data_IF_649146926654
#
_entry.id   IF_649146926654
#
_cell.length_a   1.000
_cell.length_b   1.000
_cell.length_c   1.000
_cell.angle_alpha   90.00
_cell.angle_beta   90.00
_cell.angle_gamma   90.00
#
_symmetry.space_group_name_H-M   'P 1'
#
loop_
_entity.id
_entity.type
_entity.pdbx_description
1 polymer ?
#
# COMPACT_ATOMS: atom_id res chain seq x y z
N UNK A 1 -11.76 -19.46 -7.70
CA UNK A 1 -12.24 -18.20 -6.04
C UNK A 1 -12.56 -16.82 -7.15
N UNK A 2 -13.51 -15.99 -6.16
CA UNK A 2 -13.51 -14.73 -6.78
C UNK A 2 -12.46 -13.64 -5.81
N UNK A 3 -11.74 -12.60 -6.13
CA UNK A 3 -11.45 -11.87 -5.53
C UNK A 3 -12.80 -10.72 -4.33
N UNK A 4 -12.65 -11.05 -3.54
CA UNK A 4 -13.98 -9.96 -2.91
C UNK A 4 -13.97 -8.68 -3.11
N UNK A 5 -13.14 -7.93 -3.91
CA UNK A 5 -13.11 -6.64 -4.40
C UNK A 5 -13.87 -6.64 -5.66
N UNK A 6 -14.11 -7.97 -6.41
CA UNK A 6 -14.24 -7.90 -7.83
C UNK A 6 -15.82 -8.96 -7.48
N UNK A 7 -16.13 -8.99 -6.33
CA UNK A 7 -17.71 -9.89 -6.56
C UNK A 7 -18.58 -9.13 -6.86
N UNK A 8 -19.31 -8.99 -7.67
CA UNK A 8 -20.47 -7.95 -8.17
C UNK A 8 -21.62 -8.38 -7.30
N UNK A 9 -21.52 -9.57 -6.42
CA UNK A 9 -22.77 -9.79 -5.57
C UNK A 9 -22.81 -8.40 -4.34
N UNK A 10 -21.87 -7.62 -4.16
CA UNK A 10 -21.55 -6.60 -2.65
C UNK A 10 -21.74 -5.42 -3.39
N UNK A 11 -21.81 -4.95 -4.78
CA UNK A 11 -22.11 -3.58 -5.66
C UNK A 11 -23.08 -3.10 -5.04
N UNK A 12 -23.19 -1.81 -4.61
CA UNK A 12 -24.15 -0.53 -4.44
C UNK A 12 -24.34 0.23 -5.52
N UNK A 13 -25.15 1.00 -5.48
CA UNK A 13 -25.03 2.45 -6.57
C UNK A 13 -24.04 3.48 -7.05
N UNK A 14 -23.31 3.12 -5.99
CA UNK A 14 -22.00 3.73 -6.24
C UNK A 14 -20.60 2.47 -7.00
N UNK A 15 -21.15 1.42 -7.66
CA UNK A 15 -20.04 0.87 -8.60
C UNK A 15 -19.79 1.45 -9.88
N UNK A 16 -20.11 2.32 -10.13
CA UNK A 16 -20.46 3.16 -11.27
C UNK A 16 -19.52 4.56 -10.45
N UNK A 17 -19.08 5.30 -11.26
CA UNK A 17 -18.19 6.54 -11.16
C UNK A 17 -17.44 6.92 -12.61
N UNK A 18 -18.18 8.56 -12.67
CA UNK A 18 -17.27 9.46 -13.56
C UNK A 18 -15.94 9.81 -12.89
N UNK A 19 -15.23 10.21 -13.58
CA UNK A 19 -14.02 10.98 -13.51
C UNK A 19 -13.55 11.35 -14.97
N UNK A 20 -13.55 12.70 -14.11
CA UNK A 20 -12.89 14.37 -15.84
C UNK A 20 -11.11 13.63 -15.79
N UNK A 21 -11.14 13.27 -17.48
CA UNK A 21 -9.90 12.86 -18.01
C UNK A 21 -8.54 13.85 -17.81
N UNK A 22 -7.56 13.60 -17.17
CA UNK A 22 -6.99 15.07 -16.92
C UNK A 22 -6.30 15.28 -18.30
N UNK A 23 -6.15 14.71 -19.36
CA UNK A 23 -5.81 14.93 -20.54
C UNK A 23 -6.51 15.76 -21.43
N UNK A 24 -7.77 16.16 -21.26
CA UNK A 24 -8.27 16.64 -22.25
C UNK A 24 -10.09 16.73 -21.69
N UNK A 25 -10.31 16.67 -20.22
CA UNK A 25 -11.68 17.17 -19.38
C UNK A 25 -12.66 16.10 -20.15
N UNK A 26 -12.74 15.47 -21.01
CA UNK A 26 -14.18 14.24 -21.04
C UNK A 26 -13.99 13.31 -19.97
N UNK A 27 -15.84 13.49 -19.68
CA UNK A 27 -15.32 12.09 -18.65
C UNK A 27 -15.34 10.85 -19.06
N UNK A 28 -14.87 10.26 -17.98
CA UNK A 28 -14.54 8.59 -18.42
C UNK A 28 -15.24 7.99 -17.41
N UNK A 29 -16.43 6.94 -17.60
CA UNK A 29 -17.32 5.92 -16.53
C UNK A 29 -16.42 5.18 -16.30
N UNK A 30 -16.35 4.91 -15.34
CA UNK A 30 -15.53 3.68 -14.25
C UNK A 30 -16.37 2.49 -13.51
N UNK A 31 -16.07 1.55 -14.06
CA UNK A 31 -16.90 0.30 -12.96
C UNK A 31 -15.27 0.30 -11.90
N UNK A 32 -16.12 -0.14 -10.00
CA UNK A 32 -15.56 -0.48 -9.15
C UNK A 32 -14.18 -1.37 -9.80
N UNK A 33 -14.15 -1.89 -10.37
CA UNK A 33 -13.11 -3.14 -10.43
C UNK A 33 -12.72 -2.80 -11.83
N UNK A 34 -13.09 -1.53 -12.71
CA UNK A 34 -12.03 -1.31 -13.74
C UNK A 34 -10.85 -1.04 -13.13
N UNK A 35 -9.43 -1.81 -13.72
CA UNK A 35 -8.08 -1.17 -13.27
C UNK A 35 -8.14 0.29 -13.94
N UNK A 36 -8.22 0.32 -15.36
CA UNK A 36 -7.77 1.29 -15.88
C UNK A 36 -9.51 1.15 -17.01
N UNK A 37 -9.09 2.35 -17.74
CA UNK A 37 -10.27 2.91 -18.83
C UNK A 37 -9.95 3.48 -19.90
N UNK A 38 -10.14 3.57 -20.57
CA UNK A 38 -9.74 4.62 -22.15
C UNK A 38 -10.87 6.05 -22.57
N UNK A 39 -9.88 6.44 -22.85
CA UNK A 39 -11.24 7.95 -22.56
C UNK A 39 -11.59 7.68 -23.65
N UNK A 40 -13.36 7.85 -24.04
CA UNK A 40 -13.86 7.81 -25.14
C UNK A 40 -13.41 8.93 -26.57
N UNK A 41 -12.61 9.79 -25.57
CA UNK A 41 -12.19 11.33 -26.40
C UNK A 41 -11.23 10.94 -26.72
N UNK A 42 -10.49 11.24 -26.24
CA UNK A 42 -8.63 11.18 -26.46
C UNK A 42 -8.11 9.94 -26.36
N UNK A 43 -8.88 8.96 -26.19
CA UNK A 43 -8.33 6.96 -26.36
C UNK A 43 -7.02 7.01 -25.45
N UNK A 44 -6.42 7.91 -24.57
CA UNK A 44 -5.11 7.58 -23.20
C UNK A 44 -6.37 6.80 -22.71
N UNK A 45 -5.35 5.39 -22.14
CA UNK A 45 -5.68 5.56 -20.98
C UNK A 45 -5.53 5.65 -19.72
N UNK A 46 -6.65 6.01 -18.89
CA UNK A 46 -6.85 6.25 -17.51
C UNK A 46 -6.81 4.93 -16.54
N UNK A 47 -6.43 5.43 -15.48
CA UNK A 47 -6.40 4.36 -14.37
C UNK A 47 -7.65 4.81 -13.34
N UNK A 48 -8.53 3.89 -12.44
CA UNK A 48 -9.07 3.83 -11.91
C UNK A 48 -8.27 4.41 -10.62
N UNK A 49 -8.86 5.88 -10.43
CA UNK A 49 -8.42 6.93 -9.25
C UNK A 49 -9.21 6.38 -8.25
N UNK A 50 -10.19 5.35 -8.41
CA UNK A 50 -10.74 5.57 -6.35
C UNK A 50 -10.87 3.62 -6.18
N UNK A 51 -9.72 2.88 -7.78
CA UNK A 51 -9.71 1.82 -6.96
C UNK A 51 -8.10 1.78 -5.86
N UNK A 52 -8.37 1.01 -4.64
CA UNK A 52 -7.42 0.60 -3.76
C UNK A 52 -7.05 -0.57 -3.90
N UNK A 53 -5.59 -0.39 -4.58
CA UNK A 53 -4.43 -1.37 -4.72
C UNK A 53 -4.57 -2.05 -3.31
N UNK A 54 -4.36 -1.42 -2.05
CA UNK A 54 -4.08 -1.95 -0.80
C UNK A 54 -3.97 -3.40 -0.79
N UNK A 55 -5.15 -3.67 -1.89
CA UNK A 55 -5.24 -5.82 -1.79
C UNK A 55 -3.53 -5.87 -2.39
N UNK A 56 -3.37 -5.47 -2.97
CA UNK A 56 -2.12 -5.61 -4.44
C UNK A 56 -1.11 -5.86 -3.40
N UNK A 57 -0.74 -5.05 -2.44
CA UNK A 57 0.44 -5.17 -1.82
C UNK A 57 0.87 -6.59 -1.05
N UNK A 58 -0.08 -7.36 -1.21
CA UNK A 58 -0.19 -9.13 -0.09
C UNK A 58 -0.59 -9.88 -1.16
N UNK A 59 -1.27 -9.70 -2.40
CA UNK A 59 -1.77 -10.89 -3.07
C UNK A 59 -0.58 -11.38 -4.38
N UNK A 60 -0.76 -12.93 -4.28
CA UNK A 60 0.47 -13.38 -4.78
C UNK A 60 0.04 -12.96 -6.00
N UNK A 61 -0.92 -13.20 -6.67
CA UNK A 61 -1.42 -12.26 -8.22
C UNK A 61 -1.58 -11.27 -8.18
N UNK A 62 -0.66 -10.05 -7.63
CA UNK A 62 -0.70 -8.49 -7.66
C UNK A 62 -0.23 -8.00 -8.66
N UNK A 63 0.24 -9.05 -9.27
CA UNK A 63 1.35 -8.36 -10.87
C UNK A 63 0.49 -9.04 -12.28
N UNK A 64 -0.84 -9.85 -12.02
CA UNK A 64 -1.88 -10.05 -13.02
C UNK A 64 -2.97 -8.74 -12.80
N UNK A 65 -2.95 -8.48 -11.84
CA UNK A 65 -4.13 -7.07 -11.76
C UNK A 65 -3.79 -6.00 -12.08
N UNK A 66 -2.13 -5.75 -11.49
CA UNK A 66 -1.12 -4.69 -11.99
C UNK A 66 -0.42 -4.28 -12.98
N UNK A 67 -0.20 -5.84 -13.79
CA UNK A 67 0.56 -5.60 -14.96
C UNK A 67 0.32 -5.04 -16.14
N UNK A 68 -0.87 -4.42 -15.87
CA UNK A 68 -1.49 -4.16 -16.86
C UNK A 68 -1.80 -2.06 -16.99
N UNK A 69 -1.04 -1.68 -15.64
CA UNK A 69 -0.57 -0.46 -15.02
C UNK A 69 0.44 -0.49 -15.12
N UNK A 70 0.75 1.82 -15.56
CA UNK A 70 2.32 1.77 -15.56
C UNK A 70 2.88 1.65 -14.63
N UNK A 71 4.31 1.41 -14.36
CA UNK A 71 4.99 0.95 -13.20
C UNK A 71 4.99 2.55 -12.10
N UNK A 72 4.59 3.79 -12.90
CA UNK A 72 4.83 5.36 -11.97
C UNK A 72 3.46 5.16 -11.57
N UNK A 73 2.35 4.87 -11.98
CA UNK A 73 1.21 4.59 -11.33
C UNK A 73 1.51 3.59 -10.19
N UNK A 74 1.94 2.38 -10.26
CA UNK A 74 2.12 1.54 -9.30
C UNK A 74 2.65 2.33 -7.74
N UNK A 75 3.66 2.95 -8.80
CA UNK A 75 4.83 3.79 -7.51
C UNK A 75 4.02 4.86 -6.49
N UNK A 76 3.15 5.78 -7.61
CA UNK A 76 2.42 6.77 -6.89
C UNK A 76 1.66 5.87 -5.59
N UNK A 77 0.53 5.14 -6.31
CA UNK A 77 -0.24 4.51 -5.05
C UNK A 77 0.29 4.01 -3.98
N UNK A 78 1.65 3.20 -3.79
CA UNK A 78 2.48 2.98 -2.97
C UNK A 78 2.63 3.67 -1.94
N UNK A 79 3.17 5.08 -2.58
CA UNK A 79 3.52 6.31 -1.92
C UNK A 79 2.40 6.37 -0.92
N UNK A 80 1.17 6.71 -1.44
CA UNK A 80 0.18 7.25 -0.68
C UNK A 80 -0.40 6.52 0.40
N UNK A 81 -0.94 5.46 0.12
CA UNK A 81 -0.65 4.51 1.32
C UNK A 81 0.96 5.25 2.79
N UNK A 82 1.88 4.47 2.07
CA UNK A 82 2.59 5.03 3.08
C UNK A 82 2.58 6.03 3.83
N UNK A 83 2.25 7.19 2.83
CA UNK A 83 2.11 8.66 3.58
C UNK A 83 0.87 8.92 4.60
N UNK A 84 -0.26 8.21 3.86
CA UNK A 84 -1.15 7.99 5.17
C UNK A 84 -0.87 7.15 6.48
N UNK A 85 -0.29 6.50 6.35
CA UNK A 85 0.70 5.14 7.33
C UNK A 85 1.82 6.57 8.37
N UNK A 86 2.69 7.10 7.75
CA UNK A 86 3.51 7.80 8.32
C UNK A 86 2.65 9.18 9.51
N UNK A 87 1.99 9.75 8.75
CA UNK A 87 0.81 10.36 9.31
C UNK A 87 0.31 10.04 10.41
N UNK A 88 -0.30 8.62 10.60
CA UNK A 88 -1.03 8.09 11.59
C UNK A 88 0.04 7.91 12.71
N UNK A 89 1.19 7.14 12.24
CA UNK A 89 2.46 7.10 13.25
C UNK A 89 3.03 8.14 13.64
N UNK A 90 3.29 9.34 13.08
CA UNK A 90 4.17 10.63 14.01
C UNK A 90 3.27 10.66 15.00
N UNK A 91 1.79 10.90 14.95
CA UNK A 91 0.92 11.33 15.98
C UNK A 91 1.29 10.49 17.61
N UNK A 92 1.55 8.80 17.51
CA UNK A 92 2.05 8.26 18.10
C UNK A 92 3.23 8.22 18.97
N UNK A 93 4.49 7.98 17.92
CA UNK A 93 5.60 7.92 18.30
C UNK A 93 6.17 8.95 18.93
N UNK A 94 7.77 9.03 19.83
CA UNK A 94 8.14 10.15 19.70
C UNK A 94 9.22 10.58 18.60
N UNK A 95 9.10 11.94 18.80
CA UNK A 95 9.72 12.64 17.39
C UNK A 95 10.88 12.11 16.80
N UNK A 96 11.64 11.63 17.59
CA UNK A 96 12.73 11.37 17.47
C UNK A 96 13.05 9.71 17.07
N UNK A 97 12.53 9.06 17.28
CA UNK A 97 12.03 7.86 16.94
C UNK A 97 10.87 8.03 15.18
N UNK A 98 10.29 8.29 15.65
CA UNK A 98 9.64 8.99 14.35
C UNK A 98 10.84 8.92 13.01
N UNK A 99 11.77 10.16 13.01
CA UNK A 99 12.28 10.57 12.41
C UNK A 99 13.56 9.46 12.22
N UNK A 100 14.26 8.62 13.16
CA UNK A 100 14.58 7.41 12.67
C UNK A 100 14.29 6.44 11.72
N UNK A 101 12.82 6.21 11.93
CA UNK A 101 11.82 5.18 11.40
C UNK A 101 12.25 5.70 10.23
N UNK A 102 11.46 6.84 9.97
CA UNK A 102 11.29 7.47 8.26
C UNK A 102 12.49 7.43 7.67
N UNK A 103 13.54 7.77 8.35
CA UNK A 103 15.02 7.73 7.40
C UNK A 103 15.04 6.20 7.21
N UNK A 104 15.53 5.06 8.01
CA UNK A 104 15.29 3.62 7.53
C UNK A 104 14.04 3.42 6.73
N UNK A 105 13.06 3.69 6.79
CA UNK A 105 12.44 3.82 5.46
C UNK A 105 12.73 3.81 4.30
N UNK A 106 13.58 5.10 4.02
CA UNK A 106 13.55 5.81 2.73
C UNK A 106 14.90 5.16 2.21
N UNK A 107 15.61 4.36 3.38
CA UNK A 107 17.20 3.55 3.40
C UNK A 107 16.61 2.14 2.27
N UNK A 108 15.45 1.51 3.01
CA UNK A 108 15.15 0.30 2.55
C UNK A 108 14.34 0.51 0.97
N UNK A 109 13.70 1.74 0.78
CA UNK A 109 13.06 1.74 -0.47
C UNK A 109 14.47 2.06 -1.62
N UNK A 110 15.08 3.00 -1.23
CA UNK A 110 16.54 2.75 -2.15
C UNK A 110 17.13 1.71 -2.55
N UNK A 111 17.40 0.64 -1.48
CA UNK A 111 18.48 -0.38 -1.56
C UNK A 111 16.70 -1.73 -2.46
N UNK A 112 15.85 -1.29 -2.07
CA UNK A 112 15.02 -2.13 -2.91
C UNK A 112 15.02 -1.90 -4.64
N UNK A 113 14.57 -0.43 -4.76
CA UNK A 113 15.02 -0.19 -5.57
C UNK A 113 16.22 -0.17 -6.61
N UNK A 114 17.46 0.04 -6.02
CA UNK A 114 18.64 -0.59 -6.04
C UNK A 114 18.53 -1.94 -6.81
N UNK A 115 18.27 -2.97 -5.90
CA UNK A 115 17.97 -4.49 -6.12
C UNK A 115 16.78 -4.73 -7.10
N UNK A 116 16.21 -3.60 -8.10
CA UNK A 116 14.60 -3.85 -9.02
C UNK A 116 13.38 -4.69 -7.72
N UNK A 117 13.78 -4.66 -6.86
CA UNK A 117 12.32 -5.39 -6.36
C UNK A 117 11.92 -4.31 -5.56
N UNK A 118 10.81 -4.65 -4.99
CA UNK A 118 9.43 -3.97 -4.06
C UNK A 118 10.13 -4.24 -2.21
N UNK A 119 10.07 -3.33 -1.70
CA UNK A 119 10.11 -3.35 -0.24
C UNK A 119 9.51 -4.46 0.45
N UNK A 120 8.34 -4.38 0.00
CA UNK A 120 6.91 -4.97 0.57
C UNK A 120 6.21 -5.07 1.76
N UNK A 121 6.00 -5.67 2.57
CA UNK A 121 5.51 -5.22 3.80
C UNK A 121 6.44 -4.91 4.44
N UNK A 122 7.91 -5.70 4.67
CA UNK A 122 8.77 -5.02 5.38
C UNK A 122 9.01 -3.52 5.71
N UNK A 123 8.39 -2.96 4.77
CA UNK A 123 8.56 -1.19 4.63
C UNK A 123 7.25 -0.82 5.89
N UNK A 124 6.43 -1.46 5.69
CA UNK A 124 5.04 -1.12 6.75
C UNK A 124 5.74 -1.96 8.10
N UNK A 125 6.39 -2.49 8.07
CA UNK A 125 6.75 -3.40 9.59
C UNK A 125 7.57 -2.52 10.65
N UNK A 126 8.53 -1.49 9.58
CA UNK A 126 9.12 -0.24 10.33
C UNK A 126 8.42 0.68 11.32
N UNK A 127 7.39 0.79 10.31
CA UNK A 127 6.20 1.61 11.08
C UNK A 127 5.42 1.23 12.17
N UNK A 128 4.87 0.07 12.40
CA UNK A 128 4.08 -0.68 12.93
C UNK A 128 4.92 -1.53 14.33
N UNK A 129 6.03 -1.93 14.03
CA UNK A 129 6.23 -2.69 15.34
C UNK A 129 7.34 -1.91 17.01
N UNK A 130 7.01 -0.40 16.76
CA UNK A 130 6.91 0.59 17.91
C UNK A 130 5.48 0.75 18.31
N UNK A 131 4.25 0.55 17.44
CA UNK A 131 2.77 1.05 17.97
C UNK A 131 2.40 -0.17 19.07
N UNK A 132 1.58 0.27 20.27
CA UNK A 132 0.76 -0.12 20.97
C UNK A 132 -0.67 -1.08 19.95
N UNK A 133 -0.78 -2.62 20.85
CA UNK A 133 -1.67 -3.03 20.10
C UNK A 133 -3.23 -2.40 19.55
N UNK A 134 -3.60 -1.24 20.38
CA UNK A 134 -4.86 -0.50 20.21
C UNK A 134 -4.09 0.54 19.51
N UNK A 135 -3.13 1.13 19.22
CA UNK A 135 -2.55 2.36 18.58
C UNK A 135 -2.44 1.41 16.77
N UNK A 136 -1.87 0.04 16.54
CA UNK A 136 -1.65 -0.62 15.51
C UNK A 136 -3.06 -1.04 14.64
N UNK A 137 -4.38 -1.03 15.93
CA UNK A 137 -5.57 -0.98 15.01
C UNK A 137 -6.05 0.59 14.68
N UNK A 138 -6.15 1.71 15.56
CA UNK A 138 -6.22 3.05 14.90
C UNK A 138 -5.69 3.10 13.81
N UNK A 139 -4.89 2.87 13.72
CA UNK A 139 -3.79 3.51 12.50
C UNK A 139 -3.91 2.84 11.09
N UNK A 140 -4.24 1.62 11.34
CA UNK A 140 -4.17 0.82 10.33
C UNK A 140 -6.19 1.38 9.91
N UNK A 141 -6.90 1.39 10.91
CA UNK A 141 -8.30 1.82 10.45
C UNK A 141 -8.19 3.51 9.68
N UNK A 142 -7.04 4.34 10.54
CA UNK A 142 -6.97 5.65 9.83
C UNK A 142 -6.25 6.01 8.63
N UNK A 143 -5.35 4.90 8.63
CA UNK A 143 -4.92 4.74 7.31
C UNK A 143 -5.30 3.99 5.95
N UNK A 144 -7.00 3.20 6.22
CA UNK A 144 -7.94 2.72 5.90
C UNK A 144 -6.80 1.08 4.91
N UNK A 145 -6.08 0.79 6.05
CA UNK A 145 -5.61 -0.55 5.49
C UNK A 145 -6.28 -1.84 5.28
N UNK A 146 -6.24 -2.67 4.14
CA UNK A 146 -7.26 -3.92 3.88
C UNK A 146 -6.64 -4.69 5.16
N UNK A 147 -7.92 -5.35 5.74
CA UNK A 147 -7.87 -6.51 6.54
C UNK A 147 -6.60 -7.33 6.89
N UNK A 148 -6.74 -7.59 5.68
CA UNK A 148 -5.37 -9.39 5.21
C UNK A 148 -3.92 -8.46 5.60
N UNK A 149 -3.74 -7.23 4.79
CA UNK A 149 -2.37 -6.55 5.22
C UNK A 149 -1.93 -6.46 6.67
N UNK A 150 -3.42 -6.13 7.27
CA UNK A 150 -3.07 -5.83 8.96
C UNK A 150 -2.87 -7.40 9.47
N UNK A 151 -3.48 -8.48 9.46
CA UNK A 151 -3.48 -9.95 9.71
C UNK A 151 -1.89 -9.96 9.20
N UNK A 152 -1.44 -9.96 8.18
CA UNK A 152 -0.09 -10.20 7.58
C UNK A 152 1.04 -9.19 8.83
N UNK A 153 0.80 -8.03 8.78
CA UNK A 153 1.49 -6.85 9.81
C UNK A 153 1.67 -8.14 11.23
N UNK A 154 0.37 -8.36 11.92
CA UNK A 154 0.24 -9.12 12.81
C UNK A 154 1.03 -10.36 13.03
N UNK A 155 1.05 -10.92 12.14
CA UNK A 155 2.08 -12.57 12.03
C UNK A 155 3.09 -12.23 12.31
N UNK A 156 3.57 -11.59 11.25
CA UNK A 156 5.17 -10.91 10.88
C UNK A 156 5.84 -10.44 12.36
N UNK A 157 4.99 -9.40 13.25
CA UNK A 157 5.09 -9.24 14.14
C UNK A 157 5.19 -9.68 15.27
N UNK A 158 4.89 -11.06 15.41
CA UNK A 158 4.59 -11.84 16.48
C UNK A 158 6.08 -12.80 16.52
N UNK A 159 6.83 -13.13 14.84
CA UNK A 159 7.53 -13.98 14.42
C UNK A 159 8.76 -13.25 14.71
N UNK A 160 9.32 -11.28 15.06
CA UNK A 160 10.12 -10.22 15.59
C UNK A 160 10.56 -10.37 17.22
N UNK A 161 11.83 -10.88 17.38
CA UNK A 161 11.89 -10.47 18.52
C UNK A 161 11.62 -8.90 19.17
N UNK A 162 10.72 -8.88 20.76
CA UNK A 162 10.92 -8.24 21.01
C UNK A 162 11.92 -7.21 21.64
N UNK A 163 11.59 -5.91 21.42
CA UNK A 163 12.68 -4.86 22.16
C UNK A 163 13.71 -4.46 21.61
N UNK A 164 13.67 -4.98 19.89
CA UNK A 164 14.76 -4.27 18.67
C UNK A 164 14.82 -2.65 18.57
N UNK A 165 15.62 -2.32 18.78
CA UNK A 165 15.96 -0.37 18.11
C UNK A 165 15.98 -0.67 16.65
N UNK A 166 15.10 0.71 16.33
CA UNK A 166 15.66 0.82 14.96
C UNK A 166 16.26 0.15 13.70
N UNK A 167 17.49 0.08 14.37
CA UNK A 167 18.40 -0.66 13.13
C UNK A 167 18.69 -1.31 13.19
N UNK A 168 18.26 -2.48 14.38
CA UNK A 168 18.38 -3.77 14.58
C UNK A 168 17.06 -4.40 13.98
N UNK A 169 16.05 -4.00 14.12
CA UNK A 169 14.87 -4.32 12.86
C UNK A 169 14.98 -3.92 11.51
N UNK A 170 15.78 -2.84 11.49
CA UNK A 170 16.14 -2.73 9.70
C UNK A 170 16.80 -3.63 8.85
N UNK A 171 17.95 -3.91 10.12
CA UNK A 171 18.40 -5.43 9.40
C UNK A 171 18.08 -6.40 9.45
N UNK A 172 17.28 -6.80 11.15
CA UNK A 172 16.49 -8.29 10.60
C UNK A 172 15.57 -8.18 9.64
N UNK A 173 14.80 -7.11 8.89
CA UNK A 173 13.55 -7.34 7.78
C UNK A 173 14.67 -7.47 6.44
N UNK A 174 15.81 -6.62 6.14
CA UNK A 174 16.52 -6.32 5.22
C UNK A 174 17.77 -7.44 4.82
N UNK A 175 18.08 -8.23 6.15
CA UNK A 175 18.94 -9.66 5.61
C UNK A 175 18.28 -10.99 5.92
N UNK A 176 17.03 -11.03 6.00
CA UNK A 176 15.83 -12.32 5.39
C UNK A 176 16.39 -12.04 3.71
N UNK A 177 16.81 -12.64 2.78
CA UNK A 177 17.22 -13.04 1.64
C UNK A 177 16.11 -14.02 1.51
N UNK A 178 14.76 -13.59 0.93
CA UNK A 178 14.42 -14.68 0.43
C UNK A 178 14.95 -16.03 -0.30
N UNK A 179 15.38 -17.16 -0.18
CA UNK A 179 15.63 -18.18 -1.00
C UNK A 179 14.77 -18.95 -1.74
#
# INVERSE_FOLDING_TARGET
MRCPGQDTRYWKEDAIFEVECPHCGALVEFFKDDTSRKCPSCKRVLVNPRMDFGCALYCQYAELCLGELPKEVLRERSNLLKERIAVEVEKRLPKELFKEISSLVREMEEKAKEAGKSPGLNLLLLYFYYLSKDDLKEVAEKARLPEPVLDDIRLKLKELKEGLKPRELFEALTLKKEE
#
